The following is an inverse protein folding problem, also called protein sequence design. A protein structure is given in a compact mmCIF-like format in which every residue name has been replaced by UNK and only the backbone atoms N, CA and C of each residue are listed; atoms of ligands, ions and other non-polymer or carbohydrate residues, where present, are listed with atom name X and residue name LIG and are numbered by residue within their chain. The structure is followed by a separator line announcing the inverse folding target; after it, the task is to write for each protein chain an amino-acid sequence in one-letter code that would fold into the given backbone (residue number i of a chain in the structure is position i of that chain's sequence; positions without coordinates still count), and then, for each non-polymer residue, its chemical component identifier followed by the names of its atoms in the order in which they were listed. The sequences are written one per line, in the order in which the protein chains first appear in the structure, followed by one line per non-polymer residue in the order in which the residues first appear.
data_IF_397708719399
#
_entry.id   IF_397708719399
#
_cell.length_a   1.000
_cell.length_b   1.000
_cell.length_c   1.000
_cell.angle_alpha   90.00
_cell.angle_beta   90.00
_cell.angle_gamma   90.00
#
_symmetry.space_group_name_H-M   'P 1'
#
loop_
_entity.id
_entity.type
_entity.pdbx_description
1 polymer ?
#
# COMPACT_ATOMS: atom_id res chain seq x y z
N UNK A 1 -2.40 -3.86 8.75
CA UNK A 1 -1.87 -4.58 7.93
C UNK A 1 -0.53 -4.92 7.62
N UNK A 2 0.57 -3.76 7.75
CA UNK A 2 1.44 -4.29 7.51
C UNK A 2 2.20 -5.44 8.06
N UNK A 3 2.08 -5.76 9.45
CA UNK A 3 2.72 -6.99 10.08
C UNK A 3 2.00 -8.46 9.38
N UNK A 4 0.53 -8.27 9.11
CA UNK A 4 0.21 -10.09 8.37
C UNK A 4 0.91 -9.82 6.88
N UNK A 5 0.70 -8.70 6.48
CA UNK A 5 1.26 -8.81 5.00
C UNK A 5 3.12 -9.30 4.75
N UNK A 6 3.69 -8.90 5.88
CA UNK A 6 4.87 -9.20 6.39
C UNK A 6 4.71 -10.33 6.57
N UNK A 7 4.50 -10.84 7.35
CA UNK A 7 4.16 -12.69 7.97
C UNK A 7 3.74 -13.64 6.56
N UNK A 8 2.79 -13.11 5.86
CA UNK A 8 2.44 -13.45 5.07
C UNK A 8 3.62 -14.03 4.07
N UNK A 9 4.26 -12.68 3.53
CA UNK A 9 5.78 -13.24 2.95
C UNK A 9 6.73 -13.97 3.67
N UNK A 10 7.25 -13.16 4.99
CA UNK A 10 8.19 -13.97 4.99
C UNK A 10 7.77 -15.52 5.16
N UNK A 11 6.30 -15.90 4.82
CA UNK A 11 6.03 -18.00 5.23
C UNK A 11 6.09 -17.88 3.83
N UNK A 12 5.77 -17.04 2.40
CA UNK A 12 6.01 -17.04 1.01
C UNK A 12 4.66 -17.92 0.95
N UNK A 13 3.82 -17.39 1.67
CA UNK A 13 2.24 -17.96 0.86
C UNK A 13 1.52 -17.41 -0.36
N UNK A 14 1.27 -18.27 -0.73
CA UNK A 14 0.67 -18.00 -2.35
C UNK A 14 -0.64 -16.66 -2.05
N UNK A 15 -1.44 -16.64 -0.90
CA UNK A 15 -1.93 -15.39 -0.81
C UNK A 15 -1.46 -13.93 -0.68
N UNK A 16 0.18 -13.93 -0.29
CA UNK A 16 1.30 -12.76 -0.52
C UNK A 16 0.73 -11.71 -1.44
N UNK A 17 0.29 -12.16 -2.64
CA UNK A 17 0.44 -11.39 -3.65
C UNK A 17 -1.03 -10.40 -3.78
N UNK A 18 -2.19 -10.62 -3.11
CA UNK A 18 -3.80 -10.71 -2.82
C UNK A 18 -3.16 -9.40 -1.52
N UNK A 19 -2.56 -9.99 -0.88
CA UNK A 19 -2.64 -9.52 0.71
C UNK A 19 -1.54 -7.88 0.50
N UNK A 20 -0.46 -8.29 -0.19
CA UNK A 20 0.10 -6.88 -0.20
C UNK A 20 -0.25 -5.85 -1.42
N UNK A 21 -1.19 -7.03 -2.26
CA UNK A 21 -2.26 -5.42 -3.63
C UNK A 21 -3.09 -4.99 -2.40
N UNK A 22 -3.54 -5.19 -1.36
CA UNK A 22 -4.67 -4.87 -0.63
C UNK A 22 -4.41 -3.73 0.39
N UNK A 23 -2.40 -4.61 0.89
CA UNK A 23 -1.73 -3.33 2.08
C UNK A 23 -1.54 -2.18 1.10
N UNK A 24 -1.08 -2.12 0.63
CA UNK A 24 -0.98 -0.75 -0.54
C UNK A 24 -2.28 0.33 -0.54
N UNK A 25 -3.32 -0.43 -1.06
CA UNK A 25 -4.69 -0.02 -1.15
C UNK A 25 -5.13 0.53 0.05
N UNK A 26 -5.55 -0.34 1.27
CA UNK A 26 -5.46 0.30 2.41
C UNK A 26 -4.42 1.07 3.27
N UNK A 27 -3.39 1.12 2.70
CA UNK A 27 -2.11 2.15 3.32
C UNK A 27 -2.96 3.47 2.57
N UNK A 28 -3.10 3.54 1.29
CA UNK A 28 -3.73 4.85 0.47
C UNK A 28 -4.58 5.19 0.97
N UNK A 29 -6.06 4.38 1.36
CA UNK A 29 -6.99 4.78 1.51
C UNK A 29 -6.69 5.47 3.29
N UNK A 30 -5.99 5.03 3.73
CA UNK A 30 -5.72 5.45 5.00
C UNK A 30 -4.90 6.74 5.08
N UNK A 31 -4.13 7.09 4.66
CA UNK A 31 -3.16 8.33 4.19
C UNK A 31 -4.04 8.94 3.93
N UNK A 32 -5.06 8.74 2.42
CA UNK A 32 -5.63 9.85 1.90
C UNK A 32 -6.68 10.21 2.95
N UNK A 33 -7.70 9.49 4.00
CA UNK A 33 -8.58 9.66 4.74
C UNK A 33 -7.87 10.55 6.24
N UNK A 34 -6.61 10.09 6.06
CA UNK A 34 -5.94 11.22 7.39
C UNK A 34 -5.58 12.45 6.95
N UNK A 35 -5.19 12.91 5.55
CA UNK A 35 -4.98 13.86 5.34
C UNK A 35 -6.16 14.81 4.49
N UNK A 36 -6.57 13.92 3.16
CA UNK A 36 -7.63 15.17 2.82
C UNK A 36 -9.11 15.38 3.95
N UNK A 37 -9.71 14.56 5.09
CA UNK A 37 -10.39 14.50 5.67
C UNK A 37 -10.56 15.48 6.99
N UNK A 38 -8.95 15.67 7.26
CA UNK A 38 -8.79 17.09 8.24
C UNK A 38 -8.66 18.87 7.43
N UNK A 39 -8.42 18.26 6.37
CA UNK A 39 -7.75 19.51 5.53
C UNK A 39 -9.37 19.88 5.34
N UNK A 40 -10.07 19.21 4.28
CA UNK A 40 -11.92 19.74 4.25
C UNK A 40 -12.43 20.08 5.47
N UNK A 41 -12.31 19.28 6.93
CA UNK A 41 -13.31 19.50 8.01
C UNK A 41 -13.03 20.76 8.66
N UNK A 42 -11.56 21.48 9.09
CA UNK A 42 -11.08 22.61 9.36
C UNK A 42 -10.31 23.12 8.32
N UNK A 43 -10.11 23.53 7.30
CA UNK A 43 -9.98 24.47 6.14
C UNK A 43 -8.72 24.43 6.10
N UNK A 44 -7.97 23.04 6.73
CA UNK A 44 -6.14 23.35 6.77
C UNK A 44 -5.21 23.48 5.36
N UNK A 45 -4.61 24.33 5.37
CA UNK A 45 -3.78 23.71 4.20
C UNK A 45 -3.20 22.62 4.19
N UNK A 46 -2.79 21.82 2.95
CA UNK A 46 -1.68 20.47 3.32
C UNK A 46 -0.35 21.34 3.02
N UNK A 47 0.07 20.43 3.73
CA UNK A 47 1.86 20.46 4.34
C UNK A 47 2.38 19.91 3.63
N UNK A 48 3.55 19.46 3.17
CA UNK A 48 4.39 19.81 1.89
C UNK A 48 4.95 17.79 2.85
N UNK A 49 4.55 17.49 4.15
CA UNK A 49 4.83 16.23 4.65
C UNK A 49 3.03 15.28 4.02
N UNK A 50 2.43 16.06 4.15
CA UNK A 50 1.07 15.59 3.64
C UNK A 50 1.00 15.01 2.19
N UNK A 51 1.93 16.26 1.36
CA UNK A 51 2.05 15.72 -0.08
C UNK A 51 2.42 14.80 -0.58
N UNK A 52 4.06 14.74 0.32
CA UNK A 52 5.09 13.52 0.04
C UNK A 52 4.70 12.26 0.62
N UNK A 53 3.42 12.05 1.65
CA UNK A 53 3.07 10.97 2.07
C UNK A 53 1.92 10.59 1.01
N UNK A 54 1.22 11.32 0.76
CA UNK A 54 0.29 11.22 -0.81
C UNK A 54 1.07 10.63 -1.55
N UNK A 55 1.64 10.89 -2.40
CA UNK A 55 2.92 10.73 -3.10
C UNK A 55 3.66 9.61 -2.91
N UNK A 56 3.72 9.49 -1.92
CA UNK A 56 5.03 8.00 -1.71
C UNK A 56 3.54 6.79 -1.38
N UNK A 57 2.15 7.08 -1.05
CA UNK A 57 1.24 5.83 -1.18
C UNK A 57 0.61 6.00 -2.53
N UNK A 58 0.82 7.00 -3.29
CA UNK A 58 0.83 6.66 -5.27
C UNK A 58 1.58 5.58 -6.02
N UNK A 59 2.69 6.37 -5.61
CA UNK A 59 4.20 5.57 -6.30
C UNK A 59 4.03 3.78 -5.21
N UNK A 60 3.53 4.11 -4.25
CA UNK A 60 3.55 2.81 -3.78
C UNK A 60 2.47 1.99 -4.40
N UNK A 61 0.94 2.07 -5.16
CA UNK A 61 0.40 1.60 -5.52
C UNK A 61 0.91 1.27 -7.09
N UNK A 62 1.20 2.28 -7.18
CA UNK A 62 1.60 2.17 -8.80
C UNK A 62 2.76 1.72 -9.17
N UNK A 63 3.79 1.64 -8.62
CA UNK A 63 5.10 0.35 -8.81
C UNK A 63 4.78 -0.80 -7.83
N UNK A 64 4.18 -1.13 -6.83
CA UNK A 64 3.99 -2.29 -6.40
C UNK A 64 3.35 -3.12 -6.74
N UNK A 65 1.97 -2.91 -6.82
CA UNK A 65 1.03 -3.43 -7.00
C UNK A 65 0.96 -4.31 -8.17
N UNK A 66 1.23 -3.67 -9.39
CA UNK A 66 1.70 -4.47 -10.73
C UNK A 66 2.34 -5.51 -10.75
N UNK A 67 3.78 -5.20 -10.03
CA UNK A 67 4.76 -5.78 -9.55
C UNK A 67 4.58 -7.06 -8.90
N UNK A 68 3.07 -6.68 -8.11
CA UNK A 68 3.01 -8.22 -7.28
C UNK A 68 1.94 -9.03 -8.24
N UNK A 69 1.18 -8.45 -8.77
CA UNK A 69 0.09 -9.21 -9.15
C UNK A 69 0.69 -9.67 -10.80
N UNK A 70 1.57 -9.51 -12.02
CA UNK A 70 1.88 -9.55 -13.29
C UNK A 70 3.27 -9.84 -13.56
N UNK A 71 4.07 -9.60 -12.13
CA UNK A 71 5.49 -10.35 -12.12
C UNK A 71 5.42 -12.03 -11.83
N UNK A 72 6.12 -12.48 -12.74
CA UNK A 72 6.53 -14.17 -13.26
C UNK A 72 7.11 -15.01 -12.01
N UNK A 73 7.71 -13.53 -11.31
CA UNK A 73 8.77 -14.27 -10.11
C UNK A 73 7.80 -14.66 -8.71
N UNK A 74 6.60 -13.90 -8.65
CA UNK A 74 5.85 -13.95 -7.77
C UNK A 74 5.63 -15.56 -7.77
N UNK A 75 4.79 -15.88 -8.41
CA UNK A 75 4.04 -17.37 -8.04
C UNK A 75 5.30 -18.14 -7.83
N UNK A 76 6.68 -18.28 -8.05
CA UNK A 76 7.86 -19.34 -8.15
C UNK A 76 8.46 -18.97 -6.53
N UNK A 77 8.16 -17.68 -6.38
CA UNK A 77 8.32 -17.07 -4.70
C UNK A 77 7.39 -17.77 -3.76
N UNK A 78 6.46 -17.05 -4.02
CA UNK A 78 5.32 -17.48 -3.07
C UNK A 78 4.18 -18.83 -3.33
N UNK A 79 4.59 -19.89 -3.77
CA UNK A 79 4.36 -20.97 -4.07
C UNK A 79 3.51 -22.26 -2.95
N UNK A 80 3.63 -21.86 -1.51
CA UNK A 80 3.61 -22.42 -0.06
C UNK A 80 2.01 -21.91 0.40
#
# INVERSE_FOLDING_TARGET
MAAIAAQAFFRRKRITKKLMAAYYAVNFITTACMTVLPAALFNLSLECSDISAISSAIVGILAWTPYFLLSKRIPVVFHK
#
